data_IF_075665977797
#
_entry.id   IF_075665977797
#
_cell.length_a   1.000
_cell.length_b   1.000
_cell.length_c   1.000
_cell.angle_alpha   90.00
_cell.angle_beta   90.00
_cell.angle_gamma   90.00
#
_symmetry.space_group_name_H-M   'P 1'
#
loop_
_entity.id
_entity.type
_entity.pdbx_description
1 polymer ?
#
# COMPACT_ATOMS: atom_id res chain seq x y z
N UNK A 1 8.70 16.53 13.90
CA UNK A 1 9.38 15.89 12.93
C UNK A 1 9.11 17.05 12.25
N UNK A 2 9.86 18.43 11.76
CA UNK A 2 9.51 18.81 10.79
C UNK A 2 9.00 18.06 9.64
N UNK A 3 8.20 18.43 8.37
CA UNK A 3 7.72 18.47 7.35
C UNK A 3 8.92 18.37 6.50
N UNK A 4 10.20 18.87 6.72
CA UNK A 4 11.32 19.19 6.12
C UNK A 4 12.19 17.73 5.53
N UNK A 5 11.70 16.69 6.12
CA UNK A 5 12.50 15.33 6.10
C UNK A 5 12.04 14.33 5.12
N UNK A 6 10.74 14.86 4.43
CA UNK A 6 10.11 14.32 3.58
C UNK A 6 10.73 14.11 2.20
N UNK A 7 11.20 12.82 1.71
CA UNK A 7 11.91 13.42 0.40
C UNK A 7 11.03 12.76 -0.63
N UNK A 8 10.75 14.04 -1.49
CA UNK A 8 9.85 14.07 -2.68
C UNK A 8 9.20 12.55 -2.63
N UNK A 9 7.57 12.11 -2.79
CA UNK A 9 7.39 10.72 -3.45
C UNK A 9 7.76 10.62 -4.70
N UNK A 10 8.64 9.75 -4.93
CA UNK A 10 9.30 9.72 -6.62
C UNK A 10 7.69 8.22 -6.80
N UNK A 11 6.79 8.55 -7.55
CA UNK A 11 6.02 7.63 -7.76
C UNK A 11 4.85 8.47 -8.29
N UNK A 12 4.26 7.93 -9.72
CA UNK A 12 2.67 8.43 -9.45
C UNK A 12 1.65 7.48 -8.43
N UNK A 13 0.97 8.55 -8.03
CA UNK A 13 -0.40 7.87 -7.32
C UNK A 13 -1.49 8.17 -7.94
N UNK A 14 -1.79 7.45 -8.87
CA UNK A 14 -3.41 7.56 -9.60
C UNK A 14 -4.45 6.82 -8.93
N UNK A 15 -5.14 8.01 -8.81
CA UNK A 15 -6.54 7.81 -7.61
C UNK A 15 -7.74 7.65 -8.53
N UNK A 16 -8.23 6.40 -8.93
CA UNK A 16 -9.24 6.69 -9.73
C UNK A 16 -10.57 6.35 -8.41
N UNK A 17 -11.67 6.31 -8.80
CA UNK A 17 -12.97 5.91 -8.76
C UNK A 17 -13.46 6.80 -6.78
N UNK A 18 -12.93 7.39 -6.38
CA UNK A 18 -13.28 8.58 -5.37
C UNK A 18 -12.56 8.46 -4.32
N UNK A 19 -11.36 8.99 -4.26
CA UNK A 19 -11.14 9.75 -3.30
C UNK A 19 -11.49 10.76 -2.53
N UNK A 20 -11.69 11.14 -0.90
CA UNK A 20 -12.27 12.82 -0.99
C UNK A 20 -11.38 13.40 -1.32
N UNK A 21 -11.50 14.24 -2.71
CA UNK A 21 -10.22 15.59 -3.50
C UNK A 21 -11.71 16.39 -2.96
N UNK A 22 -11.48 17.23 -1.98
CA UNK A 22 -12.57 18.27 -1.68
C UNK A 22 -13.21 18.76 -2.47
N UNK A 23 -14.84 18.69 -1.98
CA UNK A 23 -16.04 19.74 -2.64
C UNK A 23 -16.15 20.17 -3.74
N UNK A 24 -16.71 19.02 -4.91
CA UNK A 24 -17.41 19.18 -6.05
C UNK A 24 -18.89 18.48 -5.84
N UNK A 25 -19.86 19.75 -5.16
CA UNK A 25 -21.23 19.33 -4.63
C UNK A 25 -21.89 18.96 -6.08
N UNK A 26 -22.20 17.47 -5.78
CA UNK A 26 -23.05 17.17 -6.71
C UNK A 26 -22.97 15.48 -5.83
N UNK A 27 -24.67 15.04 -5.34
CA UNK A 27 -24.70 13.83 -4.68
C UNK A 27 -24.18 12.67 -5.49
N UNK A 28 -23.29 12.40 -5.48
CA UNK A 28 -23.28 10.99 -5.31
C UNK A 28 -22.15 10.67 -4.04
N UNK A 29 -22.58 9.89 -3.49
CA UNK A 29 -21.83 9.55 -2.80
C UNK A 29 -20.81 8.35 -3.22
N UNK A 30 -19.47 9.20 -3.69
CA UNK A 30 -18.16 8.58 -4.16
C UNK A 30 -17.94 7.72 -3.19
N UNK A 31 -17.47 6.35 -3.75
CA UNK A 31 -16.74 5.61 -2.87
C UNK A 31 -15.72 6.53 -1.91
N UNK A 32 -15.78 6.12 -0.74
CA UNK A 32 -14.99 7.00 0.77
C UNK A 32 -13.72 5.86 0.60
N UNK A 33 -12.81 5.75 -0.40
CA UNK A 33 -11.78 5.66 -0.41
C UNK A 33 -10.47 6.29 0.14
N UNK A 34 -9.52 5.88 0.56
CA UNK A 34 -8.03 6.41 1.46
C UNK A 34 -7.18 6.01 0.67
N UNK A 35 -6.00 6.83 0.32
CA UNK A 35 -4.61 6.45 -0.40
C UNK A 35 -4.07 7.06 0.51
N UNK A 36 -3.32 6.62 1.22
CA UNK A 36 -1.66 7.31 1.89
C UNK A 36 -0.75 6.59 1.85
N UNK A 37 0.38 7.92 1.49
CA UNK A 37 1.98 7.61 1.63
C UNK A 37 2.72 8.21 2.36
N UNK A 38 3.45 7.01 3.21
CA UNK A 38 4.60 8.14 4.33
C UNK A 38 6.04 7.85 4.01
N UNK A 39 6.88 8.65 3.71
CA UNK A 39 8.36 8.57 3.39
C UNK A 39 9.44 9.15 4.28
N UNK A 40 10.10 8.59 4.90
CA UNK A 40 11.03 8.83 5.80
C UNK A 40 12.53 8.31 5.27
N UNK A 41 13.04 9.32 5.10
CA UNK A 41 14.25 9.22 4.78
C UNK A 41 14.85 8.93 3.14
N UNK A 42 15.95 8.57 2.91
CA UNK A 42 16.50 8.56 1.35
C UNK A 42 16.43 7.72 0.23
N UNK A 43 15.71 7.94 -0.26
CA UNK A 43 15.77 6.82 -2.35
C UNK A 43 14.51 6.22 -2.20
N UNK A 44 13.59 5.91 -0.95
CA UNK A 44 12.53 5.42 -1.18
C UNK A 44 11.58 5.55 -2.06
N UNK A 45 10.96 4.60 -2.73
CA UNK A 45 10.02 4.79 -3.89
C UNK A 45 8.39 4.16 -3.49
N UNK A 46 7.69 4.88 -3.87
CA UNK A 46 6.40 4.12 -3.75
C UNK A 46 5.28 4.43 -4.94
N UNK A 47 4.91 3.43 -5.34
CA UNK A 47 3.75 3.44 -6.96
C UNK A 47 2.56 2.54 -6.08
N UNK A 48 1.59 3.79 -6.04
CA UNK A 48 -0.11 3.13 -5.70
C UNK A 48 -1.04 3.15 -6.55
N UNK A 49 -1.71 2.67 -6.80
CA UNK A 49 -3.00 2.60 -7.74
C UNK A 49 -4.08 2.14 -7.14
N UNK A 50 -5.24 2.46 -7.10
CA UNK A 50 -6.74 2.11 -6.29
C UNK A 50 -7.89 2.58 -7.29
N UNK A 51 -7.90 1.55 -7.71
CA UNK A 51 -9.54 1.30 -8.92
C UNK A 51 -10.31 0.99 -8.23
N UNK A 52 -11.36 1.41 -8.65
CA UNK A 52 -12.80 1.04 -8.30
C UNK A 52 -12.90 0.56 -7.21
N UNK A 53 -12.13 0.90 -6.10
CA UNK A 53 -12.44 0.63 -4.83
C UNK A 53 -13.56 1.74 -4.02
N UNK A 54 -14.57 1.02 -3.41
CA UNK A 54 -15.45 1.53 -2.10
C UNK A 54 -15.09 1.00 -0.68
N UNK A 55 -14.70 2.48 -0.21
CA UNK A 55 -14.59 2.01 1.53
C UNK A 55 -13.72 1.17 1.73
N UNK A 56 -12.71 1.65 0.97
CA UNK A 56 -11.65 1.25 0.81
C UNK A 56 -10.08 2.08 1.24
N UNK A 57 -9.37 0.93 2.36
CA UNK A 57 -7.57 1.68 2.98
C UNK A 57 -6.56 1.34 2.24
N UNK A 58 -5.82 2.33 1.91
CA UNK A 58 -4.61 1.82 1.36
C UNK A 58 -3.53 2.86 1.69
N UNK A 59 -3.03 2.13 3.08
CA UNK A 59 -1.62 2.58 3.23
C UNK A 59 -0.37 2.08 3.15
N UNK A 60 0.84 2.85 2.95
CA UNK A 60 2.04 2.77 2.58
C UNK A 60 3.34 3.46 3.90
N UNK A 61 4.16 2.84 4.38
CA UNK A 61 4.91 4.01 5.55
C UNK A 61 6.25 3.00 5.07
N UNK A 62 6.90 4.01 4.60
CA UNK A 62 8.58 3.50 4.28
C UNK A 62 9.45 4.20 5.54
N UNK A 63 10.36 3.64 5.83
CA UNK A 63 11.12 4.33 7.11
C UNK A 63 12.58 3.76 6.28
N UNK A 64 13.51 4.43 6.31
CA UNK A 64 14.92 4.31 6.08
C UNK A 64 15.38 4.65 4.35
N UNK A 65 16.08 3.32 4.00
CA UNK A 65 16.68 4.27 2.42
C UNK A 65 16.60 2.96 1.53
N UNK A 66 16.19 3.30 0.36
CA UNK A 66 15.87 2.67 -0.69
C UNK A 66 14.65 1.38 -0.92
N UNK A 67 14.11 1.86 0.34
CA UNK A 67 12.55 0.90 0.39
C UNK A 67 12.08 1.47 -0.98
N UNK A 68 11.48 0.03 -1.98
CA UNK A 68 10.91 0.01 -2.74
C UNK A 68 9.42 -0.52 -2.29
N UNK A 69 7.97 0.17 -3.15
CA UNK A 69 6.65 -0.44 -3.27
C UNK A 69 5.56 -0.66 -4.48
N UNK A 70 5.54 -1.40 -4.24
CA UNK A 70 4.56 -1.58 -5.87
C UNK A 70 2.88 -2.11 -5.27
N UNK A 71 2.10 -1.08 -5.41
CA UNK A 71 0.35 -1.63 -4.71
C UNK A 71 -0.55 -0.88 -5.57
N UNK A 72 -1.74 -2.30 -5.60
CA UNK A 72 -2.71 -2.03 -6.50
C UNK A 72 -3.77 -2.43 -5.72
N UNK A 73 -4.92 -1.86 -5.53
CA UNK A 73 -5.76 -2.04 -5.32
C UNK A 73 -7.38 -1.69 -5.59
N UNK A 74 -8.10 -2.59 -6.33
CA UNK A 74 -9.64 -2.50 -7.09
C UNK A 74 -10.35 -3.47 -6.10
N UNK A 75 -11.10 -3.14 -4.90
CA UNK A 75 -11.68 -4.10 -4.20
C UNK A 75 -12.31 -3.29 -2.80
N UNK A 76 -13.95 -3.28 -3.10
CA UNK A 76 -14.56 -3.00 -2.25
C UNK A 76 -14.24 -3.44 -0.57
N UNK A 77 -14.31 -2.56 0.56
CA UNK A 77 -14.62 -2.89 1.72
C UNK A 77 -13.08 -3.39 2.25
N UNK A 78 -12.35 -3.26 1.69
CA UNK A 78 -11.12 -3.68 1.91
C UNK A 78 -9.84 -2.78 2.07
N UNK A 79 -8.88 -3.26 2.87
CA UNK A 79 -7.75 -2.73 3.09
C UNK A 79 -5.95 -3.46 3.38
N UNK A 80 -5.25 -2.76 2.96
CA UNK A 80 -4.11 -2.49 2.16
C UNK A 80 -2.87 -1.81 3.48
N UNK A 81 -2.36 -2.65 4.13
CA UNK A 81 -1.27 -2.02 5.07
C UNK A 81 0.31 -2.34 4.65
N UNK A 82 0.82 -1.17 4.30
CA UNK A 82 2.36 -1.79 4.05
C UNK A 82 3.63 -1.09 5.37
N UNK A 83 4.17 -1.53 5.64
CA UNK A 83 5.16 -1.24 6.34
C UNK A 83 6.61 -1.73 6.06
N UNK A 84 7.55 -1.16 5.61
CA UNK A 84 8.83 -1.32 5.64
C UNK A 84 9.31 -0.46 6.32
N UNK A 85 10.54 -0.59 6.95
CA UNK A 85 11.60 -0.12 8.07
C UNK A 85 13.24 -0.41 7.51
N UNK A 86 13.76 -0.07 7.19
CA UNK A 86 14.89 -0.12 7.08
C UNK A 86 15.62 -0.09 5.80
N UNK A 87 16.66 -0.87 4.77
CA UNK A 87 17.16 -0.57 3.31
C UNK A 87 16.93 -1.50 2.94
N UNK A 88 16.32 -1.02 1.21
CA UNK A 88 16.06 -1.53 0.24
C UNK A 88 15.35 -3.32 0.48
N UNK A 89 14.15 -2.95 1.33
CA UNK A 89 13.22 -3.58 1.35
C UNK A 89 12.03 -3.59 0.11
N UNK A 90 11.46 -4.38 -0.41
CA UNK A 90 10.85 -4.45 -1.64
C UNK A 90 9.23 -5.05 -1.15
N UNK A 91 8.14 -4.32 -1.84
CA UNK A 91 6.86 -5.40 -2.02
C UNK A 91 6.05 -4.49 -3.10
N UNK A 92 5.53 -6.00 -3.76
CA UNK A 92 4.22 -5.86 -4.82
C UNK A 92 3.42 -6.23 -4.12
N UNK A 93 1.64 -5.79 -3.83
CA UNK A 93 1.10 -6.19 -3.37
C UNK A 93 0.09 -5.77 -4.16
N UNK A 94 -0.82 -7.11 -5.04
CA UNK A 94 -2.45 -6.82 -5.60
C UNK A 94 -3.37 -7.39 -4.85
N UNK A 95 -4.36 -6.58 -5.10
CA UNK A 95 -5.59 -6.38 -3.78
C UNK A 95 -6.73 -6.59 -5.21
N UNK A 96 -7.24 -7.74 -6.11
CA UNK A 96 -8.16 -7.07 -7.20
C UNK A 96 -9.76 -7.93 -7.07
N UNK A 97 -10.70 -7.69 -6.90
CA UNK A 97 -12.03 -8.32 -7.01
C UNK A 97 -12.45 -9.46 -5.81
N UNK A 98 -11.83 -8.48 -4.42
CA UNK A 98 -11.81 -8.96 -3.63
C UNK A 98 -12.97 -8.36 -2.57
N UNK A 99 -13.42 -8.44 -1.44
CA UNK A 99 -14.61 -8.00 -0.71
C UNK A 99 -14.14 -8.13 0.58
N UNK A 100 -14.48 -7.20 1.89
CA UNK A 100 -13.90 -7.48 3.45
C UNK A 100 -12.63 -7.95 3.24
N UNK A 101 -11.83 -7.96 2.84
CA UNK A 101 -10.11 -8.56 2.82
C UNK A 101 -9.21 -7.54 3.39
N UNK A 102 -8.33 -8.08 3.73
CA UNK A 102 -6.68 -6.74 4.20
C UNK A 102 -6.03 -7.59 3.75
N UNK A 103 -5.34 -6.85 3.38
CA UNK A 103 -3.38 -7.13 3.91
C UNK A 103 -2.63 -6.66 4.04
N UNK A 104 -1.54 -7.09 4.84
CA UNK A 104 -0.89 -6.51 6.36
C UNK A 104 0.57 -7.05 5.57
N UNK A 105 1.58 -6.29 5.29
CA UNK A 105 2.79 -6.09 5.02
C UNK A 105 3.84 -5.69 5.47
N UNK A 106 4.40 -6.23 6.63
CA UNK A 106 5.45 -5.90 7.44
C UNK A 106 6.97 -6.23 7.43
N UNK A 107 7.81 -5.42 6.93
CA UNK A 107 9.43 -5.90 6.56
C UNK A 107 10.21 -5.13 6.93
N UNK A 108 11.14 -5.60 8.49
CA UNK A 108 12.20 -4.71 9.38
C UNK A 108 13.20 -5.20 8.93
N UNK A 109 14.37 -4.31 8.63
CA UNK A 109 15.75 -5.25 8.12
C UNK A 109 16.14 -4.44 6.66
N UNK A 110 17.10 -5.28 6.12
CA UNK A 110 17.35 -5.33 4.52
C UNK A 110 17.00 -6.29 3.92
N UNK A 111 16.53 -5.54 2.56
CA UNK A 111 16.70 -6.36 1.19
C UNK A 111 15.63 -7.71 1.39
N UNK A 112 14.24 -7.47 2.44
CA UNK A 112 13.69 -8.34 2.68
C UNK A 112 12.70 -8.24 0.90
N UNK A 113 11.96 -9.22 0.68
CA UNK A 113 11.24 -8.80 -0.86
C UNK A 113 9.66 -9.66 0.22
N UNK A 114 8.62 -9.21 -0.66
CA UNK A 114 7.26 -9.14 -0.23
C UNK A 114 6.39 -8.87 -1.77
N UNK A 115 5.67 -10.60 -1.79
CA UNK A 115 4.84 -10.80 -2.98
C UNK A 115 3.40 -11.03 -2.28
N UNK A 116 2.51 -10.10 -2.77
CA UNK A 116 1.11 -10.70 -2.37
C UNK A 116 0.04 -10.44 -3.36
N UNK A 117 -0.36 -11.67 -3.87
CA UNK A 117 -1.74 -11.61 -4.61
C UNK A 117 -2.96 -11.67 -4.11
N UNK A 118 -4.17 -11.27 -3.63
CA UNK A 118 -4.96 -11.87 -3.18
C UNK A 118 -6.37 -11.17 -4.39
N UNK A 119 -7.04 -12.47 -4.44
CA UNK A 119 -8.15 -11.94 -5.35
C UNK A 119 -9.46 -12.74 -4.29
N UNK A 120 -9.13 -13.54 -3.30
CA UNK A 120 -10.36 -14.03 -2.12
C UNK A 120 -10.88 -13.26 -1.44
N UNK A 121 -12.31 -13.34 -1.08
CA UNK A 121 -13.12 -12.21 -0.75
C UNK A 121 -12.94 -12.52 0.68
N UNK A 122 -13.55 -11.62 2.14
CA UNK A 122 -13.48 -12.28 3.30
C UNK A 122 -12.06 -12.72 4.07
N UNK A 123 -10.85 -12.35 3.64
CA UNK A 123 -10.05 -12.71 3.65
C UNK A 123 -8.57 -12.01 3.82
N UNK A 124 -8.15 -12.75 4.38
CA UNK A 124 -6.65 -11.86 5.30
C UNK A 124 -5.32 -12.35 5.10
N UNK A 125 -4.29 -11.60 4.23
CA UNK A 125 -2.90 -12.22 4.13
C UNK A 125 -2.56 -11.28 5.14
N UNK A 126 -1.51 -12.03 5.86
CA UNK A 126 -0.28 -10.92 6.80
C UNK A 126 1.28 -11.78 6.55
N UNK A 127 2.36 -10.90 6.08
CA UNK A 127 3.20 -11.05 6.26
C UNK A 127 4.55 -10.43 7.09
N UNK A 128 4.90 -11.17 7.65
CA UNK A 128 6.07 -10.43 8.67
C UNK A 128 7.10 -11.32 8.91
N UNK A 129 8.21 -10.17 8.15
CA UNK A 129 9.35 -10.28 8.17
C UNK A 129 10.41 -9.29 8.93
N UNK A 130 11.44 -9.69 9.49
CA UNK A 130 12.42 -9.34 10.41
C UNK A 130 13.42 -10.30 9.74
N UNK A 131 14.94 -8.94 9.62
CA UNK A 131 16.24 -9.17 9.40
C UNK A 131 16.62 -8.99 7.77
N UNK A 132 17.23 -9.88 7.31
CA UNK A 132 17.80 -9.24 5.80
C UNK A 132 17.42 -10.14 5.13
N UNK A 133 18.16 -10.23 3.50
CA UNK A 133 17.35 -10.84 2.57
C UNK A 133 15.88 -11.87 2.63
N UNK A 134 15.06 -11.91 3.38
CA UNK A 134 13.95 -12.67 3.54
C UNK A 134 12.97 -12.54 2.23
N UNK A 135 12.67 -13.75 2.08
CA UNK A 135 11.26 -13.60 0.40
C UNK A 135 10.23 -14.30 0.93
N UNK A 136 9.02 -13.55 1.18
CA UNK A 136 8.03 -13.96 0.91
C UNK A 136 6.72 -14.01 -0.39
N UNK A 137 6.23 -14.77 -0.52
CA UNK A 137 5.10 -15.09 -1.62
C UNK A 137 4.09 -15.45 -1.07
N UNK A 138 2.48 -14.88 -1.20
CA UNK A 138 1.38 -15.25 -0.85
C UNK A 138 0.63 -14.95 -2.00
N UNK A 139 -0.19 -16.40 -2.42
CA UNK A 139 -1.14 -15.69 -3.32
C UNK A 139 -2.60 -16.75 -2.41
N UNK A 140 -3.80 -15.85 -2.77
CA UNK A 140 -4.98 -16.05 -2.12
C UNK A 140 -6.40 -15.86 -3.09
N UNK A 141 -6.83 -17.04 -3.10
CA UNK A 141 -7.84 -16.89 -4.42
C UNK A 141 -9.05 -17.36 -3.93
#
# INVERSE_FOLDING_TARGET
>A
LSLHDALPISGAVPQFGGGHGGGWGGGNNGPDSTLSIYQYGGGNSALALQTDARDSELTITQHGGGNGADVGQGSDDSSIDLLQKGFGNSATIDQWNSKDSVINVKQFGGGNGAAVDQTASGSTVTVHQVGFGNNATAHQY
#
